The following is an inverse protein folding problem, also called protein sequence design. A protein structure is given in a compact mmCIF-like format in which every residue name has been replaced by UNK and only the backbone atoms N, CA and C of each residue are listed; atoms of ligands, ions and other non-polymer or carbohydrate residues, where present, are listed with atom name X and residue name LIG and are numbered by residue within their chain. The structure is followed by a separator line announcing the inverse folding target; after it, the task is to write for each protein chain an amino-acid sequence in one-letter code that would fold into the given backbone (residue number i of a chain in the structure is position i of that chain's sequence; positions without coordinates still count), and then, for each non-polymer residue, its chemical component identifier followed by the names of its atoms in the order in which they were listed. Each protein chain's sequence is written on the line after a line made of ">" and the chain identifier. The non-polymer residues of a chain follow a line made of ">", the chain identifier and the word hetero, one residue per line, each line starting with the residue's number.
data_IF_327383373835
#
_entry.id   IF_327383373835
#
_cell.length_a   1.000
_cell.length_b   1.000
_cell.length_c   1.000
_cell.angle_alpha   90.00
_cell.angle_beta   90.00
_cell.angle_gamma   90.00
#
_symmetry.space_group_name_H-M   'P 1'
#
loop_
_entity.id
_entity.type
_entity.pdbx_description
1 polymer ?
#
# COMPACT_ATOMS: atom_id res chain seq x y z
N UNK A 1 -4.33 0.93 -16.35
CA UNK A 1 -4.00 0.77 -17.52
C UNK A 1 -4.12 1.26 -18.92
N UNK A 2 -5.60 2.17 -19.20
CA UNK A 2 -6.20 2.62 -20.09
C UNK A 2 -5.19 3.75 -20.48
N UNK A 3 -4.70 4.82 -19.23
CA UNK A 3 -4.01 6.04 -19.44
C UNK A 3 -2.42 5.78 -20.07
N UNK A 4 -1.93 4.57 -19.52
CA UNK A 4 -0.63 4.51 -20.27
C UNK A 4 -1.09 3.96 -21.55
N UNK A 5 -1.48 3.20 -21.46
CA UNK A 5 -1.76 2.74 -23.46
C UNK A 5 -2.11 4.06 -24.23
N UNK A 6 -2.84 4.71 -23.77
CA UNK A 6 -3.50 6.25 -24.52
C UNK A 6 -2.13 6.83 -24.62
N UNK A 7 -1.36 7.02 -23.67
CA UNK A 7 -0.31 8.02 -23.73
C UNK A 7 0.70 7.98 -25.03
N UNK A 8 0.82 6.57 -24.72
CA UNK A 8 2.13 5.90 -25.93
C UNK A 8 1.39 6.16 -27.03
N UNK A 9 0.43 5.69 -27.21
CA UNK A 9 -0.53 5.32 -28.41
C UNK A 9 -0.56 6.69 -29.56
N UNK A 10 -0.90 7.56 -28.79
CA UNK A 10 -1.53 8.84 -28.70
C UNK A 10 0.29 10.27 -28.81
N UNK A 11 1.49 9.70 -28.55
CA UNK A 11 2.16 10.05 -28.48
C UNK A 11 2.67 10.50 -29.63
N UNK A 12 3.55 11.82 -30.02
CA UNK A 12 4.26 12.36 -31.16
C UNK A 12 2.66 12.37 -31.92
N UNK A 13 1.25 11.96 -31.91
CA UNK A 13 0.69 12.89 -33.02
C UNK A 13 -0.28 14.36 -32.48
N UNK A 14 -1.40 14.76 -33.24
CA UNK A 14 -2.08 15.84 -32.73
C UNK A 14 -3.00 15.58 -31.60
N UNK A 15 -3.19 14.21 -31.18
CA UNK A 15 -3.77 13.70 -29.77
C UNK A 15 -3.06 13.55 -28.58
N UNK A 16 -1.80 14.02 -29.01
CA UNK A 16 -0.78 13.70 -27.45
C UNK A 16 -1.46 14.21 -26.45
N UNK A 17 -1.36 14.13 -24.88
CA UNK A 17 -1.85 14.66 -24.32
C UNK A 17 -0.99 15.49 -23.80
N UNK A 18 -1.19 16.79 -22.93
CA UNK A 18 -0.21 17.94 -22.61
C UNK A 18 0.84 17.11 -21.21
N UNK A 19 2.17 17.61 -21.34
CA UNK A 19 2.68 17.48 -20.81
C UNK A 19 2.46 17.25 -19.37
N UNK A 20 1.66 18.37 -18.67
CA UNK A 20 1.32 18.39 -17.33
C UNK A 20 0.58 17.27 -16.67
N UNK A 21 -0.51 16.45 -18.23
CA UNK A 21 -1.17 15.32 -18.05
C UNK A 21 0.24 14.16 -17.74
N UNK A 22 0.48 14.00 -18.74
CA UNK A 22 1.72 12.60 -19.08
C UNK A 22 2.07 12.99 -17.44
N UNK A 23 3.40 14.14 -17.18
CA UNK A 23 3.58 13.89 -16.10
C UNK A 23 3.15 13.32 -14.39
N UNK A 24 1.60 13.66 -14.51
CA UNK A 24 0.88 13.51 -13.39
C UNK A 24 0.54 11.60 -13.57
N UNK A 25 0.26 11.12 -14.43
CA UNK A 25 0.74 9.58 -14.60
C UNK A 25 2.08 8.88 -14.13
N UNK A 26 3.01 9.70 -14.47
CA UNK A 26 4.21 9.14 -14.02
C UNK A 26 4.52 9.09 -12.68
N UNK A 27 4.09 10.32 -12.30
CA UNK A 27 3.86 10.65 -10.83
C UNK A 27 3.15 9.68 -9.96
N UNK A 28 2.12 9.32 -10.53
CA UNK A 28 1.34 8.19 -10.17
C UNK A 28 1.60 7.21 -9.78
N UNK A 29 2.38 6.66 -10.98
CA UNK A 29 2.97 4.85 -11.13
C UNK A 29 4.64 5.05 -9.77
N UNK A 30 5.17 6.33 -10.36
CA UNK A 30 6.22 6.52 -9.66
C UNK A 30 6.27 6.32 -7.77
N UNK A 31 4.68 6.83 -7.02
CA UNK A 31 4.02 6.77 -6.37
C UNK A 31 3.75 5.05 -5.74
N UNK A 32 2.91 4.53 -6.62
CA UNK A 32 2.53 3.69 -6.67
C UNK A 32 3.79 2.66 -6.08
N UNK A 33 4.37 2.23 -7.21
CA UNK A 33 5.83 1.96 -7.02
C UNK A 33 6.32 1.89 -5.52
N UNK A 34 6.27 3.14 -5.03
CA UNK A 34 7.01 3.75 -3.63
C UNK A 34 6.58 2.96 -2.65
N UNK A 35 4.77 2.78 -2.46
CA UNK A 35 4.50 2.13 -1.14
C UNK A 35 3.69 1.07 -1.79
N UNK A 36 4.01 0.17 -3.01
CA UNK A 36 4.13 -1.11 -3.00
C UNK A 36 5.49 -1.93 -2.68
N UNK A 37 5.94 -2.63 -1.94
CA UNK A 37 7.10 -3.40 -1.75
C UNK A 37 6.85 -4.42 -3.07
N UNK A 38 7.92 -4.10 -4.08
CA UNK A 38 7.80 -4.44 -5.74
C UNK A 38 6.33 -4.27 -6.31
N UNK A 39 5.68 -5.71 -6.24
CA UNK A 39 4.33 -5.93 -7.08
C UNK A 39 3.17 -5.27 -6.48
N UNK A 40 2.82 -5.94 -5.03
CA UNK A 40 1.61 -5.86 -4.19
C UNK A 40 1.23 -4.59 -3.76
N UNK A 41 -0.17 -4.51 -2.94
CA UNK A 41 -0.43 -3.50 -2.89
C UNK A 41 -0.68 -3.97 -1.60
N UNK A 42 -0.05 -3.25 -0.45
CA UNK A 42 -0.73 -2.90 1.12
C UNK A 42 -2.18 -3.45 0.93
N UNK A 43 -3.01 -4.15 2.06
CA UNK A 43 -4.15 -4.96 2.28
C UNK A 43 -5.02 -3.52 1.97
N UNK A 44 -4.45 -2.38 3.08
CA UNK A 44 -5.23 -1.19 3.86
C UNK A 44 -5.59 -0.37 2.77
N UNK A 45 -4.96 -0.49 0.92
CA UNK A 45 -4.43 0.21 -0.18
C UNK A 45 -5.04 -0.57 -0.80
N UNK A 46 -5.88 -1.91 -1.27
CA UNK A 46 -6.65 -2.47 -2.20
C UNK A 46 -8.12 -2.16 -2.09
N UNK A 47 -8.04 -1.22 -1.97
CA UNK A 47 -9.61 -0.55 -2.26
C UNK A 47 -10.73 -1.56 -1.59
N UNK A 48 -11.68 -2.03 -2.28
CA UNK A 48 -12.56 -3.41 -1.83
C UNK A 48 -11.65 -4.75 -2.26
N UNK A 49 -10.59 -4.75 -2.10
CA UNK A 49 -10.38 -6.31 -2.66
C UNK A 49 -8.62 -6.36 -1.68
N UNK A 50 -9.27 -6.50 -0.28
CA UNK A 50 -8.19 -6.61 1.07
C UNK A 50 -7.51 -7.87 0.71
N UNK A 51 -7.60 -8.69 -0.07
CA UNK A 51 -7.03 -10.56 -0.09
C UNK A 51 -5.57 -10.71 -0.25
N UNK A 52 -4.88 -9.75 -0.63
CA UNK A 52 -3.83 -9.94 -1.01
C UNK A 52 -3.31 -10.13 -2.27
N UNK A 53 -4.62 -9.85 -3.29
CA UNK A 53 -4.33 -10.50 -4.61
C UNK A 53 -3.40 -9.25 -5.46
N UNK A 54 -3.97 -7.72 -4.92
CA UNK A 54 -3.45 -6.54 -5.50
C UNK A 54 -2.44 -6.57 -6.04
N UNK A 55 -1.96 -6.22 -7.22
CA UNK A 55 -0.95 -6.04 -8.11
C UNK A 55 -0.80 -5.01 -8.74
N UNK A 56 0.48 -4.10 -8.84
CA UNK A 56 0.65 -3.15 -9.83
C UNK A 56 1.20 -3.93 -10.97
N UNK A 57 1.01 -3.58 -12.15
CA UNK A 57 0.64 -3.99 -13.78
C UNK A 57 2.42 -3.55 -14.61
N UNK A 58 3.39 -4.57 -14.33
CA UNK A 58 4.61 -3.57 -14.88
C UNK A 58 4.88 -3.25 -16.34
N UNK A 59 3.52 -3.99 -17.02
CA UNK A 59 3.51 -3.17 -18.63
C UNK A 59 3.24 -1.49 -18.46
N UNK A 60 2.71 -1.24 -17.81
CA UNK A 60 2.34 0.11 -17.57
C UNK A 60 3.38 1.19 -17.32
N UNK A 61 4.54 1.10 -16.76
CA UNK A 61 5.64 1.75 -16.52
C UNK A 61 6.40 1.07 -18.02
N UNK A 62 6.80 0.09 -18.32
CA UNK A 62 7.11 0.18 -19.50
C UNK A 62 6.46 0.78 -20.71
N UNK A 63 5.15 0.71 -21.44
CA UNK A 63 4.48 1.54 -22.27
C UNK A 63 4.96 3.58 -21.69
N UNK A 64 4.80 3.77 -20.40
CA UNK A 64 5.46 4.70 -20.16
C UNK A 64 6.80 5.35 -20.33
N UNK A 65 7.83 4.21 -20.43
CA UNK A 65 9.29 4.50 -20.52
C UNK A 65 9.27 4.71 -22.04
N UNK A 66 8.23 4.08 -23.13
CA UNK A 66 9.01 3.91 -24.52
C UNK A 66 7.83 5.21 -25.01
N UNK A 67 7.53 5.81 -24.33
CA UNK A 67 6.45 6.98 -24.67
C UNK A 67 7.33 8.11 -24.38
N UNK A 68 8.49 8.00 -24.21
CA UNK A 68 9.10 9.27 -23.64
C UNK A 68 9.46 10.06 -22.59
N UNK A 69 9.79 10.87 -22.19
CA UNK A 69 10.00 11.84 -20.95
C UNK A 69 8.57 12.83 -21.40
N UNK A 70 8.16 13.27 -20.38
CA UNK A 70 6.91 14.32 -20.42
C UNK A 70 6.90 15.50 -20.78
N UNK A 71 7.92 16.22 -21.01
CA UNK A 71 8.89 17.24 -21.49
C UNK A 71 8.96 16.64 -23.33
N UNK A 72 8.84 15.78 -23.73
CA UNK A 72 9.20 15.37 -25.44
C UNK A 72 10.70 15.60 -25.84
N UNK A 73 11.49 15.87 -24.81
CA UNK A 73 12.98 15.84 -25.00
C UNK A 73 13.81 14.67 -25.28
N UNK A 74 13.27 13.58 -24.45
CA UNK A 74 13.91 11.98 -24.68
C UNK A 74 12.93 11.30 -25.41
N UNK A 75 13.43 10.69 -26.05
CA UNK A 75 12.93 9.23 -26.58
C UNK A 75 12.22 8.24 -25.73
N UNK A 76 13.10 8.12 -24.92
CA UNK A 76 12.86 7.06 -23.60
C UNK A 76 12.96 7.73 -22.26
N UNK A 77 12.13 7.31 -21.68
CA UNK A 77 12.13 7.78 -19.85
C UNK A 77 12.35 6.92 -18.96
N UNK A 78 14.16 7.50 -18.76
CA UNK A 78 14.63 6.46 -17.83
C UNK A 78 14.51 6.19 -16.56
N UNK A 79 13.50 6.73 -15.93
CA UNK A 79 12.94 6.43 -14.47
C UNK A 79 11.77 5.33 -14.41
N UNK A 80 10.93 5.62 -15.74
CA UNK A 80 9.95 4.61 -16.17
C UNK A 80 10.93 3.04 -16.64
N UNK A 81 11.44 3.09 -17.47
CA UNK A 81 12.63 2.28 -17.82
C UNK A 81 13.15 1.44 -16.27
N UNK A 82 13.52 2.28 -15.57
CA UNK A 82 14.29 1.62 -14.60
C UNK A 82 13.41 0.57 -13.34
N UNK A 83 12.56 1.46 -13.45
CA UNK A 83 11.40 1.28 -12.58
C UNK A 83 10.74 -0.13 -13.06
N UNK A 84 10.02 -0.05 -14.31
CA UNK A 84 9.85 -1.41 -14.84
C UNK A 84 11.15 -2.26 -15.12
N UNK A 85 12.22 -2.16 -15.29
CA UNK A 85 13.29 -3.38 -14.92
C UNK A 85 13.38 -4.15 -13.48
N UNK A 86 13.12 -3.08 -12.57
CA UNK A 86 13.34 -3.15 -11.19
C UNK A 86 11.73 -4.43 -11.12
N UNK A 87 10.59 -3.86 -10.94
CA UNK A 87 9.92 -4.74 -11.10
C UNK A 87 9.18 -5.78 -11.52
N UNK A 88 10.49 -6.23 -12.64
CA UNK A 88 9.92 -7.64 -13.49
C UNK A 88 11.22 -8.33 -12.91
N UNK A 89 12.02 -8.00 -11.75
CA UNK A 89 13.54 -8.75 -11.19
C UNK A 89 13.36 -8.84 -10.26
N UNK A 90 13.72 -9.68 -9.63
CA UNK A 90 14.05 -9.99 -8.26
C UNK A 90 15.38 -9.73 -7.84
N UNK A 91 15.42 -9.14 -6.48
CA UNK A 91 16.81 -8.61 -6.09
C UNK A 91 17.13 -9.79 -5.03
N UNK A 92 18.36 -10.71 -5.18
CA UNK A 92 18.97 -11.04 -4.31
C UNK A 92 19.70 -10.38 -3.82
N UNK A 93 19.86 -9.88 -2.34
CA UNK A 93 20.27 -9.42 -1.34
C UNK A 93 20.86 -9.88 -0.89
N UNK A 94 22.54 -10.67 -0.72
CA UNK A 94 23.57 -11.19 -0.27
C UNK A 94 24.32 -9.99 0.68
N UNK A 95 23.85 -10.11 2.30
CA UNK A 95 24.91 -8.94 3.00
C UNK A 95 26.13 -8.54 2.58
N UNK A 96 26.05 -6.68 2.05
CA UNK A 96 27.81 -6.71 1.80
C UNK A 96 27.95 -6.63 0.47
N UNK A 97 26.98 -7.16 -0.46
CA UNK A 97 27.19 -7.15 -1.86
C UNK A 97 26.16 -6.08 -2.61
N UNK A 98 26.59 -5.56 -4.05
CA UNK A 98 25.72 -5.00 -4.77
C UNK A 98 24.35 -5.97 -5.34
N UNK A 99 23.22 -5.45 -4.81
CA UNK A 99 22.19 -6.49 -5.43
C UNK A 99 22.05 -7.26 -6.62
N UNK A 100 22.52 -8.62 -6.81
CA UNK A 100 21.98 -9.44 -8.34
C UNK A 100 20.58 -8.94 -8.33
N UNK A 101 20.20 -8.09 -9.70
CA UNK A 101 19.09 -8.77 -10.61
C UNK A 101 18.44 -9.82 -11.22
N UNK A 102 17.35 -10.73 -10.78
CA UNK A 102 17.60 -11.60 -11.56
C UNK A 102 16.27 -11.62 -12.11
N UNK A 103 15.98 -12.01 -13.58
CA UNK A 103 15.10 -11.35 -14.47
C UNK A 103 13.07 -12.47 -13.91
N UNK A 104 12.11 -12.18 -13.63
CA UNK A 104 10.58 -12.62 -12.99
C UNK A 104 10.24 -11.83 -14.27
N UNK A 105 9.78 -12.96 -14.96
CA UNK A 105 8.72 -12.35 -15.75
C UNK A 105 7.48 -13.29 -16.14
N UNK A 106 6.38 -12.94 -15.69
CA UNK A 106 5.07 -13.57 -16.14
C UNK A 106 4.36 -14.03 -16.98
N UNK A 107 5.34 -13.14 -18.34
CA UNK A 107 4.70 -13.42 -19.95
C UNK A 107 6.25 -13.19 -20.53
N UNK A 108 5.68 -13.56 -21.81
CA UNK A 108 6.50 -13.52 -23.04
C UNK A 108 6.68 -11.86 -23.15
N UNK A 109 5.70 -11.20 -23.18
CA UNK A 109 5.84 -9.80 -23.69
C UNK A 109 6.79 -9.12 -22.60
N UNK A 110 6.19 -9.32 -21.17
CA UNK A 110 7.30 -8.76 -20.46
C UNK A 110 8.59 -9.19 -20.56
N UNK A 111 9.03 -10.13 -21.08
CA UNK A 111 10.46 -10.41 -21.49
C UNK A 111 11.31 -10.18 -22.18
N UNK A 112 10.42 -9.71 -23.41
CA UNK A 112 10.57 -8.93 -24.85
C UNK A 112 11.02 -7.34 -24.30
N UNK A 113 9.93 -6.72 -23.86
CA UNK A 113 10.40 -5.40 -23.01
C UNK A 113 11.61 -4.96 -22.29
N UNK A 114 11.81 -5.93 -21.62
CA UNK A 114 12.81 -5.60 -20.46
C UNK A 114 14.12 -6.05 -21.63
N UNK A 115 13.88 -6.70 -22.53
CA UNK A 115 15.34 -7.14 -23.42
C UNK A 115 15.73 -5.78 -24.21
N UNK A 116 14.39 -5.25 -24.73
CA UNK A 116 14.44 -4.17 -25.53
C UNK A 116 15.30 -2.75 -24.57
N UNK A 117 14.61 -2.56 -23.44
CA UNK A 117 15.04 -1.46 -22.47
C UNK A 117 16.64 -2.15 -22.35
N UNK A 118 16.67 -2.98 -21.77
CA UNK A 118 18.30 -3.35 -21.03
C UNK A 118 19.07 -3.12 -22.90
N UNK A 119 18.88 -3.53 -23.82
CA UNK A 119 19.53 -3.02 -25.52
C UNK A 119 19.96 -1.90 -25.22
N UNK A 120 18.91 -1.29 -25.04
CA UNK A 120 19.16 0.63 -25.09
C UNK A 120 20.03 1.01 -23.94
N UNK A 121 20.62 0.37 -23.07
CA UNK A 121 21.11 0.46 -21.87
C UNK A 121 20.67 0.66 -20.67
N UNK A 122 19.60 0.73 -20.27
CA UNK A 122 18.65 0.82 -18.85
C UNK A 122 19.33 -0.08 -18.13
N UNK A 123 18.98 0.33 -16.28
CA UNK A 123 19.21 -0.86 -15.95
C UNK A 123 18.15 -0.88 -14.46
N UNK A 124 18.03 -1.85 -13.92
CA UNK A 124 17.21 -1.41 -12.86
C UNK A 124 17.48 -0.30 -11.83
N UNK A 125 16.16 0.09 -11.13
CA UNK A 125 16.74 0.66 -10.27
C UNK A 125 16.94 0.45 -8.84
N UNK A 126 17.48 0.68 -8.23
CA UNK A 126 17.74 0.45 -6.46
C UNK A 126 16.20 0.33 -6.54
N UNK A 127 15.88 -0.59 -4.68
CA UNK A 127 15.02 -0.59 -4.05
C UNK A 127 14.87 1.13 -3.38
N UNK A 128 13.49 1.52 -3.70
CA UNK A 128 13.00 2.83 -3.46
C UNK A 128 13.64 3.13 -1.68
N UNK A 129 14.36 4.18 -1.24
CA UNK A 129 14.27 4.14 0.28
C UNK A 129 13.84 5.36 0.43
N UNK A 130 13.29 5.27 1.68
CA UNK A 130 13.14 7.11 2.18
C UNK A 130 11.36 7.33 2.61
N UNK A 131 10.96 8.05 2.81
CA UNK A 131 9.49 8.23 3.75
C UNK A 131 8.67 9.31 2.93
N UNK A 132 7.47 8.77 2.47
CA UNK A 132 6.59 9.47 1.59
C UNK A 132 5.08 9.86 2.79
N UNK A 133 4.51 10.84 2.99
CA UNK A 133 3.64 11.14 3.38
C UNK A 133 2.61 11.37 2.09
N UNK A 134 1.62 11.05 2.05
CA UNK A 134 -0.02 11.44 1.37
C UNK A 134 -0.58 11.76 2.37
N UNK A 135 -1.04 12.71 2.36
CA UNK A 135 -1.71 13.40 3.35
C UNK A 135 -3.19 13.16 2.51
N UNK A 136 -3.33 13.79 1.56
CA UNK A 136 -5.02 13.46 0.83
C UNK A 136 -5.47 11.78 1.12
N UNK A 137 -4.73 10.89 1.08
CA UNK A 137 -4.60 9.55 1.10
C UNK A 137 -4.36 9.11 2.61
N UNK A 138 -4.33 9.72 3.36
CA UNK A 138 -4.39 9.32 4.52
C UNK A 138 -3.00 8.27 5.41
N UNK A 139 -2.13 8.06 4.18
CA UNK A 139 -1.31 7.29 4.21
C UNK A 139 -0.03 7.74 4.44
N UNK A 140 1.01 7.02 5.40
CA UNK A 140 2.38 7.16 5.32
C UNK A 140 3.33 6.22 5.24
N UNK A 141 4.33 5.55 4.63
CA UNK A 141 4.79 4.74 3.77
C UNK A 141 6.43 4.89 4.50
N UNK A 142 7.46 4.30 5.01
CA UNK A 142 8.77 4.25 5.58
C UNK A 142 9.12 2.89 5.00
N UNK A 143 10.67 3.14 4.14
CA UNK A 143 10.77 2.33 3.34
C UNK A 143 12.35 2.13 3.62
N UNK A 144 12.81 1.13 4.12
CA UNK A 144 14.70 0.99 4.11
C UNK A 144 15.03 -0.58 4.10
N UNK A 145 16.26 -0.46 3.72
CA UNK A 145 16.66 -1.75 2.69
C UNK A 145 15.66 -2.74 2.15
N UNK A 146 15.21 -3.88 2.42
CA UNK A 146 14.55 -5.09 1.77
C UNK A 146 12.76 -4.84 2.07
N UNK A 147 12.54 -3.86 3.40
CA UNK A 147 10.85 -3.74 3.89
C UNK A 147 10.70 -2.52 3.57
N UNK A 148 9.22 -2.73 4.09
CA UNK A 148 8.24 -0.83 3.69
C UNK A 148 7.18 -1.08 4.78
N UNK A 149 7.04 -0.25 5.39
CA UNK A 149 6.00 0.31 7.07
C UNK A 149 5.22 1.10 6.56
N UNK A 150 3.79 0.29 6.00
CA UNK A 150 2.84 1.03 5.41
C UNK A 150 1.76 1.59 6.28
N UNK A 151 1.57 2.87 6.65
CA UNK A 151 0.43 3.14 7.80
C UNK A 151 -1.01 3.65 7.23
N UNK A 152 -1.71 3.64 7.75
CA UNK A 152 -3.39 3.84 7.00
C UNK A 152 -4.31 4.20 7.83
N UNK A 153 -4.53 5.27 7.66
CA UNK A 153 -5.88 6.50 8.12
C UNK A 153 -6.88 6.49 7.58
N UNK A 154 -7.74 7.64 8.37
CA UNK A 154 -8.89 7.61 7.75
C UNK A 154 -9.80 9.00 7.96
N UNK A 155 -10.50 9.90 7.56
CA UNK A 155 -10.77 11.30 7.77
C UNK A 155 -12.15 11.49 7.02
N UNK A 156 -12.43 12.45 7.66
CA UNK A 156 -13.83 13.11 7.25
C UNK A 156 -13.79 13.57 5.57
N UNK A 157 -12.47 12.84 4.68
CA UNK A 157 -11.67 14.05 3.55
C UNK A 157 -12.06 12.57 2.86
N UNK A 158 -11.74 11.19 3.70
CA UNK A 158 -11.01 9.95 2.83
C UNK A 158 -11.69 9.29 3.93
N UNK A 159 -12.22 8.09 3.16
CA UNK A 159 -13.09 6.68 3.77
C UNK A 159 -12.17 5.70 4.68
N UNK A 160 -12.61 4.97 5.70
CA UNK A 160 -11.63 4.29 6.40
C UNK A 160 -11.70 2.56 5.77
N UNK A 161 -12.88 2.00 4.92
CA UNK A 161 -12.84 1.03 4.44
C UNK A 161 -14.12 1.21 3.10
N UNK A 162 -13.50 0.83 2.16
CA UNK A 162 -14.65 0.28 0.99
C UNK A 162 -15.28 -1.31 1.00
N UNK A 163 -16.65 -0.95 1.86
CA UNK A 163 -16.80 -2.45 1.76
C UNK A 163 -17.97 -2.87 0.56
N UNK A 164 -17.91 -4.09 -0.25
CA UNK A 164 -18.73 -4.45 -1.53
C UNK A 164 -19.14 -5.78 -1.29
N UNK A 165 -20.25 -6.08 -1.90
CA UNK A 165 -21.09 -7.21 -1.59
C UNK A 165 -20.10 -8.43 -2.65
N UNK A 166 -20.16 -9.26 -1.65
CA UNK A 166 -18.70 -10.04 -2.59
C UNK A 166 -17.45 -10.41 -2.48
N UNK A 167 -17.01 -9.22 -1.78
CA UNK A 167 -15.62 -8.90 -1.84
C UNK A 167 -14.66 -8.91 -0.60
N UNK A 168 -15.39 -6.90 -0.02
CA UNK A 168 -14.61 -6.99 1.56
C UNK A 168 -16.06 -6.84 2.44
N UNK A 169 -16.22 -7.66 3.44
CA UNK A 169 -17.29 -7.82 4.62
C UNK A 169 -16.34 -7.43 5.64
N UNK A 170 -15.29 -7.66 6.03
CA UNK A 170 -14.48 -7.70 7.49
C UNK A 170 -13.64 -6.59 7.32
N UNK A 171 -13.06 -5.83 6.25
CA UNK A 171 -11.85 -5.25 6.87
C UNK A 171 -12.50 -3.12 7.06
N UNK A 172 -13.49 -3.70 7.83
CA UNK A 172 -13.93 -2.29 8.94
C UNK A 172 -12.65 -1.35 9.40
N UNK A 173 -11.71 -2.11 10.12
CA UNK A 173 -10.34 -1.83 10.48
C UNK A 173 -9.74 -1.34 9.82
N UNK A 174 -9.39 -1.21 8.71
CA UNK A 174 -8.27 -1.62 7.73
C UNK A 174 -7.80 0.00 8.05
N UNK A 175 -8.10 1.30 8.42
CA UNK A 175 -8.04 2.06 8.31
C UNK A 175 -7.93 2.95 9.68
N UNK A 176 -8.10 2.12 10.78
CA UNK A 176 -7.91 2.23 12.20
C UNK A 176 -6.74 2.71 12.75
N UNK A 177 -5.39 3.11 11.91
CA UNK A 177 -4.06 3.20 12.42
C UNK A 177 -3.72 2.25 12.08
N UNK A 178 -3.91 1.60 10.86
CA UNK A 178 -3.27 0.52 10.70
C UNK A 178 -1.83 0.23 9.97
N UNK A 179 -0.90 -0.46 10.36
CA UNK A 179 0.76 -0.71 10.04
C UNK A 179 0.91 -2.27 9.91
N UNK A 180 1.32 -1.66 8.17
CA UNK A 180 1.35 -3.29 7.70
C UNK A 180 3.16 -3.32 6.90
N UNK A 181 3.58 -4.05 7.70
CA UNK A 181 5.39 -4.65 7.04
C UNK A 181 5.31 -5.28 6.18
N UNK A 182 5.87 -4.99 5.01
CA UNK A 182 5.96 -5.79 4.06
C UNK A 182 7.32 -6.12 3.64
N UNK A 183 7.74 -7.43 3.67
CA UNK A 183 9.18 -7.57 3.38
C UNK A 183 9.98 -8.82 2.42
N UNK A 184 11.03 -8.61 2.24
CA UNK A 184 11.67 -9.58 1.39
C UNK A 184 11.57 -10.55 2.28
N UNK A 185 11.59 -12.17 1.79
CA UNK A 185 12.29 -13.22 1.94
C UNK A 185 13.65 -12.74 1.55
N UNK A 186 14.66 -13.52 2.18
CA UNK A 186 15.79 -13.92 1.65
C UNK A 186 15.89 -14.48 0.15
N UNK A 187 16.48 -13.67 -0.74
CA UNK A 187 16.26 -14.32 -2.71
C UNK A 187 14.81 -14.04 -2.98
N UNK A 188 14.06 -13.86 -2.61
CA UNK A 188 12.69 -13.72 -2.61
C UNK A 188 11.87 -12.40 -3.15
N UNK A 189 10.82 -12.95 -3.58
CA UNK A 189 9.92 -11.99 -3.98
C UNK A 189 8.57 -11.30 -2.85
N UNK A 190 8.65 -10.31 -2.91
CA UNK A 190 7.59 -9.58 -1.64
C UNK A 190 6.21 -9.75 -2.15
N UNK A 191 5.81 -10.39 -1.27
CA UNK A 191 4.32 -10.95 -1.07
C UNK A 191 3.09 -10.58 0.41
N UNK A 192 2.34 -10.47 0.01
CA UNK A 192 1.98 -10.48 2.06
C UNK A 192 1.93 -11.68 2.12
N UNK A 193 1.91 -12.99 1.41
CA UNK A 193 2.04 -14.26 2.09
C UNK A 193 3.72 -14.12 2.72
N UNK A 194 5.08 -14.27 1.81
CA UNK A 194 6.20 -13.45 2.60
C UNK A 194 5.90 -12.87 3.52
N UNK A 195 5.44 -11.85 3.96
CA UNK A 195 5.15 -10.76 4.84
C UNK A 195 4.67 -11.43 5.65
N UNK A 196 3.95 -12.80 6.23
CA UNK A 196 3.42 -13.17 7.21
C UNK A 196 1.86 -12.72 7.47
N UNK A 197 1.23 -12.77 5.85
CA UNK A 197 -0.10 -12.13 5.89
C UNK A 197 -0.50 -13.67 4.87
N UNK A 198 -1.78 -13.76 5.61
CA UNK A 198 -2.58 -15.14 5.09
C UNK A 198 -4.03 -14.95 5.39
N UNK A 199 -5.13 -15.37 4.21
CA UNK A 199 -6.13 -15.08 4.10
C UNK A 199 -7.20 -15.91 5.05
N UNK A 200 -6.79 -17.33 5.19
CA UNK A 200 -7.57 -18.15 5.74
C UNK A 200 -6.84 -17.67 7.35
N UNK A 201 -8.17 -17.92 8.18
CA UNK A 201 -7.23 -17.82 9.62
C UNK A 201 -7.45 -16.37 10.02
N UNK A 202 -6.90 -15.52 8.98
CA UNK A 202 -6.97 -13.75 9.47
C UNK A 202 -7.73 -13.50 10.20
N UNK A 203 -7.87 -12.89 11.34
CA UNK A 203 -8.87 -12.00 12.35
C UNK A 203 -8.33 -11.04 12.09
N UNK A 204 -9.40 -10.29 11.87
CA UNK A 204 -10.08 -9.08 11.21
C UNK A 204 -10.17 -8.11 12.07
N UNK A 205 -10.66 -8.53 13.51
CA UNK A 205 -10.26 -7.45 14.71
C UNK A 205 -8.85 -7.32 15.08
N UNK A 206 -7.54 -7.84 14.63
CA UNK A 206 -6.44 -7.69 15.25
C UNK A 206 -5.62 -7.65 13.81
N UNK A 207 -6.23 -6.19 13.29
CA UNK A 207 -5.15 -5.90 12.01
C UNK A 207 -3.98 -5.25 12.59
N UNK A 208 -2.88 -5.44 12.27
CA UNK A 208 -1.46 -5.10 13.10
C UNK A 208 -1.63 -3.06 13.01
N UNK A 209 -1.34 -2.52 14.03
CA UNK A 209 -1.20 -1.55 14.87
C UNK A 209 -2.79 -0.78 14.79
N UNK A 210 -3.57 -1.17 14.76
CA UNK A 210 -5.05 -1.24 14.59
C UNK A 210 -5.49 -1.28 16.28
N UNK A 211 -6.08 0.28 16.70
CA UNK A 211 -6.88 -0.27 18.17
C UNK A 211 -8.22 -0.13 17.41
N UNK A 212 -9.21 -0.67 18.59
CA UNK A 212 -10.75 -1.49 17.94
C UNK A 212 -10.82 -2.27 18.85
N UNK A 213 -12.25 -2.34 18.89
CA UNK A 213 -13.29 -3.22 19.46
C UNK A 213 -13.17 -4.93 18.92
N UNK A 214 -12.94 -5.72 19.89
CA UNK A 214 -13.25 -6.97 19.34
C UNK A 214 -14.45 -7.49 19.28
N UNK A 215 -15.39 -7.53 18.19
CA UNK A 215 -16.56 -8.21 17.97
C UNK A 215 -16.50 -9.35 17.93
N UNK A 216 -17.29 -10.24 17.98
CA UNK A 216 -17.93 -11.38 17.64
C UNK A 216 -17.92 -11.10 15.82
N UNK A 217 -17.66 -12.26 15.06
CA UNK A 217 -17.11 -12.22 13.62
C UNK A 217 -18.50 -11.95 12.97
N UNK A 218 -19.47 -12.13 13.30
CA UNK A 218 -21.30 -11.72 12.94
C UNK A 218 -21.08 -10.47 13.09
N UNK A 219 -20.89 -9.59 14.47
CA UNK A 219 -21.04 -8.29 14.43
C UNK A 219 -19.67 -7.17 14.01
N UNK A 220 -18.36 -7.72 13.42
CA UNK A 220 -17.77 -7.26 12.80
C UNK A 220 -17.90 -7.23 10.99
N UNK A 221 -19.51 -8.20 10.41
CA UNK A 221 -19.40 -7.76 9.28
C UNK A 221 -20.22 -6.70 8.98
N UNK A 222 -19.75 -6.25 7.45
CA UNK A 222 -20.41 -4.53 7.26
C UNK A 222 -21.49 -4.53 7.07
N UNK A 223 -22.18 -4.22 6.96
CA UNK A 223 -23.95 -3.94 6.84
C UNK A 223 -24.10 -2.63 5.73
N UNK A 224 -23.94 -3.30 4.37
CA UNK A 224 -24.15 -2.45 3.53
C UNK A 224 -25.21 -1.71 3.11
N UNK A 225 -25.79 -0.71 3.89
CA UNK A 225 -26.97 -0.25 4.15
C UNK A 225 -27.12 1.19 4.58
N UNK A 226 -27.81 2.20 4.40
CA UNK A 226 -27.79 3.34 5.60
C UNK A 226 -26.58 4.31 5.78
N UNK A 227 -25.78 4.35 4.91
CA UNK A 227 -24.51 5.02 4.80
C UNK A 227 -24.52 6.03 4.15
N UNK A 228 -23.21 6.98 3.95
CA UNK A 228 -23.54 8.41 3.66
C UNK A 228 -23.24 8.51 2.05
N UNK A 229 -22.33 7.29 1.82
CA UNK A 229 -22.27 6.65 0.11
C UNK A 229 -22.59 5.37 0.03
N UNK A 230 -24.14 5.23 -0.59
CA UNK A 230 -24.28 3.98 -0.89
C UNK A 230 -24.97 4.15 -2.05
N UNK A 231 -24.20 2.90 -3.07
CA UNK A 231 -25.07 2.74 -4.30
C UNK A 231 -25.76 1.82 -4.51
N UNK A 232 -25.74 0.61 -3.40
CA UNK A 232 -26.54 -0.15 -3.46
C UNK A 232 -25.68 -1.52 -3.73
N UNK A 233 -24.64 -1.29 -3.68
CA UNK A 233 -23.52 -2.34 -3.97
C UNK A 233 -22.82 -2.18 -2.58
N UNK A 234 -22.22 -0.91 -2.29
CA UNK A 234 -20.89 -0.63 -1.88
C UNK A 234 -21.22 0.65 -1.10
N UNK A 235 -20.49 0.09 0.45
CA UNK A 235 -20.60 1.65 1.47
C UNK A 235 -19.42 1.87 1.40
N UNK A 236 -19.40 3.27 1.72
CA UNK A 236 -17.82 3.91 2.12
C UNK A 236 -18.12 4.58 3.71
N UNK A 237 -17.27 4.18 4.38
CA UNK A 237 -17.61 4.97 5.64
C UNK A 237 -16.39 5.97 6.02
N UNK A 238 -16.80 7.34 6.38
CA UNK A 238 -16.33 8.23 6.92
C UNK A 238 -16.19 9.14 7.89
N UNK A 239 -15.08 9.01 8.73
CA UNK A 239 -14.97 9.96 9.93
C UNK A 239 -15.97 11.13 10.10
N UNK A 240 -15.87 12.17 11.08
CA UNK A 240 -16.64 12.96 11.37
C UNK A 240 -15.18 14.24 11.72
N UNK A 241 -14.08 13.52 12.21
CA UNK A 241 -12.65 14.08 12.54
C UNK A 241 -11.72 14.35 10.75
N UNK A 242 -11.60 15.79 10.74
CA UNK A 242 -10.59 16.21 10.04
C UNK A 242 -9.39 15.86 9.76
N UNK A 243 -8.81 15.61 11.26
CA UNK A 243 -6.98 15.17 11.48
C UNK A 243 -6.79 13.93 11.04
N UNK A 244 -6.11 13.91 9.71
CA UNK A 244 -5.30 12.30 9.36
C UNK A 244 -4.37 12.56 8.47
N UNK A 245 -2.70 12.76 8.44
CA UNK A 245 -2.18 12.82 7.83
C UNK A 245 -0.60 12.76 8.31
N UNK A 246 0.73 12.83 7.36
CA UNK A 246 1.88 13.46 8.32
C UNK A 246 2.61 13.98 7.17
N UNK A 247 3.57 14.35 7.68
CA UNK A 247 4.95 15.22 7.04
C UNK A 247 5.93 13.85 6.70
N UNK A 248 7.04 14.43 5.91
CA UNK A 248 8.16 13.69 5.26
C UNK A 248 9.17 14.75 5.88
N UNK A 249 10.35 14.61 6.54
CA UNK A 249 11.36 15.33 6.15
C UNK A 249 12.24 15.06 5.47
N UNK A 250 12.45 16.00 4.17
CA UNK A 250 13.73 15.33 3.39
C UNK A 250 13.38 14.03 2.47
N UNK A 251 12.08 13.38 2.50
CA UNK A 251 11.96 12.17 2.59
C UNK A 251 12.75 10.95 3.13
N UNK A 252 13.67 11.54 4.29
CA UNK A 252 14.12 10.41 5.29
C UNK A 252 13.37 9.71 5.92
N UNK A 253 13.02 10.85 6.84
CA UNK A 253 12.03 10.38 8.35
C UNK A 253 10.82 10.99 8.01
N UNK A 254 9.99 10.71 9.06
CA UNK A 254 8.39 11.70 9.01
C UNK A 254 7.68 11.02 9.91
N UNK A 255 6.41 11.27 9.90
CA UNK A 255 5.55 10.78 10.91
C UNK A 255 4.20 10.67 10.20
N UNK A 256 2.98 10.18 10.98
CA UNK A 256 1.66 10.12 10.42
C UNK A 256 1.03 10.05 12.06
N UNK A 257 -0.27 10.98 12.20
CA UNK A 257 -1.18 11.31 12.87
C UNK A 257 -2.73 11.22 12.77
N UNK A 258 -3.35 10.86 13.95
CA UNK A 258 -4.53 10.78 13.23
C UNK A 258 -5.87 10.50 14.47
N UNK A 259 -6.79 11.32 14.49
CA UNK A 259 -7.74 11.23 15.60
C UNK A 259 -8.81 9.75 14.90
N UNK A 260 -8.76 8.97 15.71
CA UNK A 260 -9.60 7.94 15.24
C UNK A 260 -11.20 8.40 15.84
N UNK A 261 -12.12 8.31 15.07
CA UNK A 261 -13.66 7.82 15.33
C UNK A 261 -14.66 7.17 14.23
N UNK A 262 -14.74 6.07 14.94
CA UNK A 262 -15.55 4.95 14.16
C UNK A 262 -16.77 5.88 13.78
N UNK A 263 -17.40 5.44 12.52
CA UNK A 263 -18.44 5.67 12.22
C UNK A 263 -19.92 5.56 13.31
N UNK A 264 -21.26 6.09 13.11
CA UNK A 264 -22.26 6.03 14.43
C UNK A 264 -22.80 4.69 13.94
N UNK A 265 -23.10 4.58 12.84
CA UNK A 265 -23.56 3.35 12.17
C UNK A 265 -22.68 2.07 13.21
N UNK A 266 -21.58 1.60 13.58
CA UNK A 266 -20.42 1.00 13.61
C UNK A 266 -20.41 0.86 15.30
N UNK A 267 -20.53 1.63 16.25
CA UNK A 267 -20.21 2.56 17.59
C UNK A 267 -19.14 3.75 17.56
N UNK A 268 -20.01 4.73 17.01
CA UNK A 268 -19.03 6.36 17.29
C UNK A 268 -18.61 6.70 18.25
N UNK A 269 -18.71 5.65 19.98
CA UNK A 269 -18.35 5.85 20.90
C UNK A 269 -16.78 5.61 20.55
N UNK A 270 -16.33 4.80 19.88
CA UNK A 270 -15.18 4.34 19.97
C UNK A 270 -13.94 5.49 19.22
N UNK A 271 -12.87 5.92 19.96
CA UNK A 271 -11.88 7.59 19.69
C UNK A 271 -11.06 7.11 20.55
N UNK A 272 -9.78 7.22 19.63
CA UNK A 272 -8.69 7.43 19.99
C UNK A 272 -7.43 8.46 19.24
N UNK A 273 -6.79 8.80 19.79
CA UNK A 273 -5.41 9.77 19.00
C UNK A 273 -4.10 8.44 18.68
N UNK A 274 -3.98 8.65 17.33
CA UNK A 274 -2.93 8.00 17.50
C UNK A 274 -1.69 8.32 16.39
N UNK A 275 -0.40 7.58 16.72
CA UNK A 275 0.64 8.22 15.48
C UNK A 275 1.66 7.56 15.72
N UNK A 276 2.24 7.43 14.85
CA UNK A 276 3.63 7.06 14.20
C UNK A 276 5.15 7.63 14.00
N UNK A 277 5.90 7.66 14.32
CA UNK A 277 6.62 8.04 13.88
C UNK A 277 8.06 7.29 13.68
N UNK A 278 8.90 7.68 12.27
CA UNK A 278 9.66 7.02 11.02
C UNK A 278 11.20 7.96 11.62
N UNK A 279 11.86 6.79 11.98
CA UNK A 279 13.43 7.22 12.39
C UNK A 279 14.42 6.22 11.79
N UNK A 280 14.74 6.30 10.55
CA UNK A 280 15.36 5.13 10.06
C UNK A 280 15.09 3.87 9.81
N UNK A 281 15.30 2.76 10.65
CA UNK A 281 15.32 1.47 10.73
C UNK A 281 14.01 1.64 11.78
N UNK A 282 13.77 2.93 12.40
CA UNK A 282 12.64 2.73 13.90
C UNK A 282 11.68 3.16 13.90
N UNK A 283 10.62 2.39 14.01
CA UNK A 283 9.10 3.04 14.63
C UNK A 283 8.62 2.76 15.39
N UNK A 284 8.66 4.28 15.93
CA UNK A 284 7.49 4.50 17.51
C UNK A 284 5.96 4.76 17.39
N UNK A 285 5.32 4.16 17.54
CA UNK A 285 3.61 4.19 17.51
C UNK A 285 3.11 4.02 19.13
N UNK A 286 2.32 5.00 19.21
CA UNK A 286 1.83 5.92 20.53
C UNK A 286 0.29 5.93 20.00
N UNK A 287 -0.37 5.39 20.93
CA UNK A 287 -1.73 5.67 20.89
C UNK A 287 -2.15 6.35 22.85
N UNK A 288 -3.43 7.00 21.89
CA UNK A 288 -3.90 7.80 23.56
C UNK A 288 -5.63 8.67 23.48
N UNK A 289 -5.51 8.85 24.60
CA UNK A 289 -7.70 8.92 24.52
C UNK A 289 -8.15 8.08 24.00
N UNK A 290 -7.91 6.65 24.23
CA UNK A 290 -8.37 5.71 23.95
C UNK A 290 -9.98 5.67 24.70
N UNK A 291 -11.20 5.39 23.96
CA UNK A 291 -12.13 5.49 25.11
C UNK A 291 -13.41 4.86 23.94
N UNK A 292 -13.86 4.03 24.62
CA UNK A 292 -15.38 3.83 23.98
C UNK A 292 -16.29 3.39 24.65
N UNK A 293 -18.31 3.44 24.83
CA UNK A 293 -18.99 2.74 25.37
C UNK A 293 -19.38 1.49 25.18
N UNK A 294 -19.15 0.86 24.64
CA UNK A 294 -19.03 -0.70 24.64
C UNK A 294 -18.29 -1.71 26.18
N UNK A 295 -18.96 -1.78 26.89
CA UNK A 295 -19.20 -2.61 28.21
C UNK A 295 -18.67 -4.22 27.50
N UNK A 296 -19.16 -4.78 26.48
CA UNK A 296 -19.71 -6.66 26.27
C UNK A 296 -17.75 -7.27 25.68
N UNK A 297 -17.16 -6.25 24.73
CA UNK A 297 -16.19 -6.24 23.95
C UNK A 297 -14.94 -5.49 24.55
N UNK A 298 -13.63 -5.95 24.36
CA UNK A 298 -12.46 -5.35 24.86
C UNK A 298 -12.21 -4.71 24.06
N UNK A 299 -11.74 -3.70 24.28
CA UNK A 299 -10.81 -2.57 23.40
C UNK A 299 -9.82 -3.23 23.23
N UNK A 300 -8.61 -3.45 21.59
CA UNK A 300 -7.58 -4.02 21.47
C UNK A 300 -6.60 -3.11 20.58
N UNK A 301 -5.47 -2.98 21.46
CA UNK A 301 -4.48 -2.65 20.04
C UNK A 301 -3.41 -3.44 19.71
N UNK A 302 -3.78 -4.32 18.42
CA UNK A 302 -2.82 -5.10 17.93
C UNK A 302 -1.37 -4.75 17.57
N UNK A 303 -0.36 -5.16 18.18
CA UNK A 303 1.08 -5.16 17.76
C UNK A 303 1.32 -6.10 16.24
N UNK A 304 1.00 -7.25 16.19
CA UNK A 304 1.10 -8.12 15.06
C UNK A 304 0.40 -9.13 15.03
N UNK A 305 -0.39 -9.15 13.65
CA UNK A 305 -0.49 -10.49 13.23
C UNK A 305 0.11 -11.45 12.15
N UNK A 306 0.58 -12.85 12.27
CA UNK A 306 1.27 -13.55 11.46
C UNK A 306 0.59 -14.37 11.51
N UNK A 307 0.64 -15.51 9.69
CA UNK A 307 0.49 -16.49 9.76
C UNK A 307 1.42 -17.92 10.17
N UNK A 308 1.64 -18.98 11.13
CA UNK A 308 2.24 -19.96 11.05
C UNK A 308 2.51 -20.38 10.40
N UNK A 309 3.52 -20.52 9.76
CA UNK A 309 3.66 -21.71 7.97
C UNK A 309 4.10 -23.28 8.98
N UNK A 310 4.86 -23.24 9.94
CA UNK A 310 4.69 -25.03 10.25
C UNK A 310 5.05 -24.62 11.66
N UNK A 311 4.81 -25.82 12.21
CA UNK A 311 5.22 -25.81 13.79
C UNK A 311 6.84 -25.51 15.00
N UNK A 312 7.53 -25.11 13.91
CA UNK A 312 8.66 -24.80 13.86
C UNK A 312 9.02 -23.02 14.23
N UNK A 313 7.65 -22.37 13.76
CA UNK A 313 7.68 -21.01 13.92
C UNK A 313 7.44 -20.77 15.12
N UNK A 314 6.80 -21.34 16.13
CA UNK A 314 6.49 -21.55 17.56
C UNK A 314 7.48 -20.77 18.28
N UNK A 315 9.15 -20.39 18.20
CA UNK A 315 9.73 -19.91 18.84
C UNK A 315 9.91 -18.57 18.55
N UNK A 316 8.97 -17.85 18.06
CA UNK A 316 9.02 -16.10 18.80
C UNK A 316 8.36 -15.89 20.13
N UNK A 317 7.76 -16.55 20.59
CA UNK A 317 7.25 -16.33 21.93
C UNK A 317 7.92 -16.80 23.10
N UNK A 318 9.27 -16.84 22.71
CA UNK A 318 10.34 -17.10 24.24
C UNK A 318 10.99 -16.14 24.86
#
# INVERSE_FOLDING_TARGET
>A
EGATNMIYLLNHTGFAISELAHQTVKTVLLTMRFYCNKLHFPLSMSGRHPDGKGKLVPMQYAMMAIAGTPDGKEDFDPDMAAAYLRLVSASTVTSGEEPEYVPQFTNAEEQQMATFLSDKGFRPEADPQGNLALGYGCISVQRRGNWAAIVRGHSRYFWAAEHYLGANLYGRYLAHGSMQLLTAAPGGTVTPATSGWQEEGFDWNRIPGVTSIHLPFDDLQAKIYNVDTYSGMEEMLYSDEAFAGGLSQQHMNGNFGMKLHEHDKYNGSHRARKSFHFFDETIVCLGSDIENTNSEYPTETTIFQLAVRDNTDRNFWK
#
